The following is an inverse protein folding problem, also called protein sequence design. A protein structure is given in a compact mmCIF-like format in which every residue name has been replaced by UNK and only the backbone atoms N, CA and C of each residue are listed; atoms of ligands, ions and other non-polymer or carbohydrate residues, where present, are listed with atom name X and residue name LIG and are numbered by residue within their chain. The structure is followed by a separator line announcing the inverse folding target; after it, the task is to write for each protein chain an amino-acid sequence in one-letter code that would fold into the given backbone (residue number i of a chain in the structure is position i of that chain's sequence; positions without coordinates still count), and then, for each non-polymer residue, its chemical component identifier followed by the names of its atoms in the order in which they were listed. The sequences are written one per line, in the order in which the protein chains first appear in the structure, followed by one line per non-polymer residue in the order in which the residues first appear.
data_IF_478049708508
#
_entry.id   IF_478049708508
#
_cell.length_a   1.000
_cell.length_b   1.000
_cell.length_c   1.000
_cell.angle_alpha   90.00
_cell.angle_beta   90.00
_cell.angle_gamma   90.00
#
_symmetry.space_group_name_H-M   'P 1'
#
loop_
_entity.id
_entity.type
_entity.pdbx_description
1 polymer ?
#
# COMPACT_ATOMS: atom_id res chain seq x y z
N UNK A 1 -33.69 26.38 16.95
CA UNK A 1 -33.40 25.83 15.45
C UNK A 1 -32.67 24.73 14.97
N UNK A 2 -31.46 24.79 15.56
CA UNK A 2 -30.30 23.55 14.93
C UNK A 2 -30.74 22.25 15.40
N UNK A 3 -31.33 22.05 16.57
CA UNK A 3 -31.86 21.00 17.61
C UNK A 3 -32.64 20.44 17.07
N UNK A 4 -33.91 21.27 16.34
CA UNK A 4 -34.85 20.30 15.73
C UNK A 4 -34.07 19.83 14.02
N UNK A 5 -33.76 20.16 13.48
CA UNK A 5 -33.15 20.23 12.11
C UNK A 5 -32.25 18.99 12.36
N UNK A 6 -31.55 18.62 13.07
CA UNK A 6 -30.66 17.17 13.34
C UNK A 6 -32.05 16.07 14.11
N UNK A 7 -32.69 16.63 14.72
CA UNK A 7 -33.78 15.62 15.14
C UNK A 7 -34.52 15.01 13.98
N UNK A 8 -34.37 16.08 13.18
CA UNK A 8 -35.28 15.36 11.65
C UNK A 8 -34.55 14.54 10.73
N UNK A 9 -33.10 14.76 10.70
CA UNK A 9 -32.22 14.06 10.10
C UNK A 9 -32.10 13.13 10.29
N UNK A 10 -31.75 12.63 11.89
CA UNK A 10 -31.89 11.47 12.16
C UNK A 10 -33.17 10.22 11.83
N UNK A 11 -33.92 10.70 12.50
CA UNK A 11 -35.40 10.32 12.11
C UNK A 11 -35.45 10.12 10.78
N UNK A 12 -35.44 10.28 9.63
CA UNK A 12 -35.19 10.35 7.76
C UNK A 12 -34.14 9.10 7.71
N UNK A 13 -32.98 9.37 8.61
CA UNK A 13 -31.61 8.31 8.23
C UNK A 13 -32.20 6.74 8.64
N UNK A 14 -32.88 6.98 10.03
CA UNK A 14 -33.67 5.46 10.54
C UNK A 14 -34.88 5.09 9.67
N UNK A 15 -35.04 5.83 9.48
CA UNK A 15 -36.75 5.52 8.12
C UNK A 15 -35.78 5.15 6.49
N UNK A 16 -34.73 5.65 6.32
CA UNK A 16 -33.92 5.05 5.01
C UNK A 16 -33.19 4.16 5.65
N UNK A 17 -32.94 3.47 6.65
CA UNK A 17 -31.88 2.12 6.71
C UNK A 17 -33.12 1.14 7.30
N UNK A 18 -34.52 1.40 7.56
CA UNK A 18 -35.74 0.57 7.56
C UNK A 18 -35.87 -0.58 6.53
N UNK A 19 -35.96 1.14 5.22
CA UNK A 19 -36.91 0.64 4.19
C UNK A 19 -36.06 0.78 3.02
N UNK A 20 -34.65 0.56 2.90
CA UNK A 20 -33.80 0.35 2.16
C UNK A 20 -32.60 -0.06 2.42
N UNK A 21 -31.29 0.08 1.11
CA UNK A 21 -29.96 -0.96 1.67
C UNK A 21 -28.90 0.36 2.23
N UNK A 22 -29.76 1.35 3.20
CA UNK A 22 -28.83 2.18 3.64
C UNK A 22 -28.15 1.95 4.96
N UNK A 23 -27.67 1.69 5.69
CA UNK A 23 -26.94 1.40 6.70
C UNK A 23 -26.48 2.44 7.53
N UNK A 24 -27.15 3.21 8.63
CA UNK A 24 -26.07 4.41 8.92
C UNK A 24 -25.43 3.97 9.91
N UNK A 25 -25.26 3.19 10.51
CA UNK A 25 -24.07 2.12 11.24
C UNK A 25 -22.76 1.73 10.11
N UNK A 26 -22.85 1.06 9.24
CA UNK A 26 -21.75 1.44 8.05
C UNK A 26 -21.38 2.86 8.04
N UNK A 27 -20.10 3.24 8.30
CA UNK A 27 -19.38 4.38 7.60
C UNK A 27 -19.73 4.51 6.11
N UNK A 28 -20.21 5.75 5.93
CA UNK A 28 -19.76 6.06 4.12
C UNK A 28 -18.72 6.64 3.90
N UNK A 29 -17.65 5.55 3.65
CA UNK A 29 -16.18 6.18 2.89
C UNK A 29 -16.73 6.27 1.62
N UNK A 30 -15.90 7.27 1.44
CA UNK A 30 -16.02 7.78 0.16
C UNK A 30 -14.88 7.56 -0.60
N UNK A 31 -14.79 6.79 -1.95
CA UNK A 31 -13.47 6.40 -2.68
C UNK A 31 -13.86 6.43 -4.32
N UNK A 32 -12.73 6.36 -4.58
CA UNK A 32 -12.50 6.72 -6.27
C UNK A 32 -12.11 5.44 -7.09
N UNK A 33 -11.85 4.59 -7.97
CA UNK A 33 -11.19 3.66 -8.15
C UNK A 33 -11.21 3.57 -10.22
N UNK A 34 -9.93 3.89 -10.25
CA UNK A 34 -9.53 3.53 -12.03
C UNK A 34 -8.70 2.58 -12.00
N UNK A 35 -8.95 2.20 -13.41
CA UNK A 35 -7.84 1.37 -14.13
C UNK A 35 -7.62 1.71 -15.36
N UNK A 36 -6.29 1.66 -15.77
CA UNK A 36 -5.64 1.98 -17.12
C UNK A 36 -4.66 0.69 -17.60
N UNK A 37 -5.11 0.24 -18.72
CA UNK A 37 -4.87 -0.78 -19.21
C UNK A 37 -4.35 -1.03 -20.92
N UNK A 38 -3.25 -1.58 -21.50
CA UNK A 38 -2.91 -1.70 -22.50
C UNK A 38 -3.40 -3.22 -23.00
N UNK A 39 -4.76 -3.11 -23.86
CA UNK A 39 -5.07 -4.03 -24.24
C UNK A 39 -3.77 -4.98 -25.12
N UNK A 40 -2.94 -5.12 -25.67
CA UNK A 40 -1.89 -5.42 -26.37
C UNK A 40 -1.24 -5.92 -25.61
N UNK A 41 -0.97 -6.05 -24.09
CA UNK A 41 -0.26 -6.02 -23.05
C UNK A 41 1.26 -5.35 -23.12
N UNK A 42 1.26 -4.46 -23.71
CA UNK A 42 2.38 -3.59 -24.08
C UNK A 42 3.35 -2.79 -22.91
N UNK A 43 3.88 -2.84 -22.09
CA UNK A 43 4.54 -1.80 -21.21
C UNK A 43 4.88 -0.59 -21.54
N UNK A 44 4.29 0.18 -21.15
CA UNK A 44 4.61 2.04 -21.02
C UNK A 44 4.77 2.87 -20.07
N UNK A 45 5.87 3.69 -20.03
CA UNK A 45 5.95 4.83 -18.74
C UNK A 45 4.24 5.28 -18.65
N UNK A 46 3.89 5.35 -20.32
CA UNK A 46 2.28 6.15 -20.55
C UNK A 46 1.04 5.67 -19.55
N UNK A 47 0.74 4.40 -19.27
CA UNK A 47 0.16 3.62 -18.62
C UNK A 47 -0.29 4.26 -16.93
N UNK A 48 1.23 4.38 -16.45
CA UNK A 48 1.80 4.98 -15.39
C UNK A 48 1.57 6.84 -15.45
N UNK A 49 1.60 7.32 -16.29
CA UNK A 49 1.18 8.91 -16.09
C UNK A 49 -0.53 8.65 -16.52
N UNK A 50 -1.06 8.04 -17.22
CA UNK A 50 -2.54 8.30 -17.08
C UNK A 50 -2.63 7.92 -15.99
N UNK A 51 -2.47 6.84 -15.46
CA UNK A 51 -2.84 6.39 -13.93
C UNK A 51 -2.60 7.24 -12.73
N UNK A 52 -1.65 7.81 -12.77
CA UNK A 52 -1.82 9.11 -12.38
C UNK A 52 -2.65 10.24 -12.57
N UNK A 53 -2.57 10.83 -13.57
CA UNK A 53 -3.91 11.37 -13.77
C UNK A 53 -5.37 11.04 -13.68
N UNK A 54 -5.64 9.69 -13.89
CA UNK A 54 -6.98 9.02 -13.14
C UNK A 54 -6.93 9.34 -11.57
N UNK A 55 -6.12 9.19 -10.93
CA UNK A 55 -6.35 10.02 -9.17
C UNK A 55 -6.26 11.23 -8.97
N UNK A 56 -5.39 12.06 -9.64
CA UNK A 56 -5.71 13.76 -10.09
C UNK A 56 -7.25 13.96 -10.77
N UNK A 57 -8.17 12.84 -11.48
CA UNK A 57 -8.98 13.32 -11.83
C UNK A 57 -10.55 12.96 -10.49
N UNK A 58 -9.74 12.09 -9.63
CA UNK A 58 -11.02 11.38 -8.72
C UNK A 58 -10.59 12.29 -7.02
N UNK A 59 -9.81 13.52 -7.67
CA UNK A 59 -9.60 14.33 -5.87
C UNK A 59 -10.85 14.39 -5.48
N UNK A 60 -11.71 14.57 -5.91
CA UNK A 60 -13.76 14.89 -5.50
C UNK A 60 -13.63 14.38 -4.79
N UNK A 61 -13.56 12.90 -5.02
CA UNK A 61 -13.84 11.79 -4.45
C UNK A 61 -13.02 11.40 -2.84
N UNK A 62 -12.06 12.03 -2.23
CA UNK A 62 -11.50 12.12 -1.21
C UNK A 62 -11.89 13.02 -0.22
N UNK A 63 -11.24 12.84 0.89
CA UNK A 63 -11.95 14.01 1.94
C UNK A 63 -10.23 14.83 2.40
N UNK A 64 -10.13 15.93 3.01
CA UNK A 64 -9.08 16.59 3.55
C UNK A 64 -9.33 16.29 5.08
N UNK A 65 -8.68 16.05 6.06
CA UNK A 65 -8.36 16.74 7.07
C UNK A 65 -8.58 17.74 7.55
N UNK A 66 -8.20 17.86 8.95
CA UNK A 66 -8.12 19.39 9.52
C UNK A 66 -7.65 20.51 8.97
N UNK A 67 -6.08 19.74 8.36
CA UNK A 67 -5.26 20.76 7.24
C UNK A 67 -5.52 20.61 5.95
N UNK A 68 -5.78 21.20 4.75
CA UNK A 68 -5.74 21.01 3.45
C UNK A 68 -4.76 20.04 2.83
N UNK A 69 -3.62 19.99 3.42
CA UNK A 69 -2.63 19.35 2.74
C UNK A 69 -2.38 17.49 3.28
N UNK A 70 -3.46 17.29 4.19
CA UNK A 70 -3.84 16.39 4.85
C UNK A 70 -5.24 15.64 4.49
N UNK A 71 -4.84 14.54 3.65
CA UNK A 71 -6.04 13.74 2.85
C UNK A 71 -6.04 12.36 3.31
N UNK A 72 -7.13 11.44 2.87
CA UNK A 72 -7.37 10.21 2.62
C UNK A 72 -6.02 9.56 2.23
N UNK A 73 -5.72 9.78 1.68
CA UNK A 73 -4.27 9.16 0.63
C UNK A 73 -4.48 8.71 -0.75
N UNK A 74 -3.49 8.49 -1.79
CA UNK A 74 -4.10 7.65 -3.02
C UNK A 74 -3.08 6.68 -3.36
N UNK A 75 -3.31 5.64 -3.98
CA UNK A 75 -2.24 5.08 -4.57
C UNK A 75 -2.60 4.12 -5.83
N UNK A 76 -1.11 3.78 -6.71
CA UNK A 76 -1.50 3.05 -7.80
C UNK A 76 -1.13 1.84 -7.16
N UNK A 77 -1.60 0.81 -8.01
CA UNK A 77 -1.03 -0.77 -8.60
C UNK A 77 -0.60 -1.18 -9.36
N UNK A 78 0.42 -1.52 -9.49
CA UNK A 78 1.30 -1.92 -10.86
C UNK A 78 1.36 -3.31 -11.20
N UNK A 79 2.23 -3.72 -12.17
CA UNK A 79 2.86 -4.69 -12.12
C UNK A 79 4.39 -4.59 -12.16
N UNK A 80 5.20 -5.54 -11.95
CA UNK A 80 6.54 -5.50 -11.09
C UNK A 80 7.29 -4.25 -12.41
N UNK A 81 7.99 -3.26 -11.88
CA UNK A 81 8.84 -2.92 -13.07
C UNK A 81 9.88 -2.86 -12.89
N UNK A 82 10.47 -4.02 -13.65
CA UNK A 82 11.29 -4.95 -13.10
C UNK A 82 12.68 -3.87 -13.98
N UNK A 83 12.80 -3.47 -15.10
CA UNK A 83 13.42 -2.44 -15.64
C UNK A 83 13.75 -1.50 -14.31
N UNK A 84 13.04 -0.71 -13.95
CA UNK A 84 13.42 0.29 -12.82
C UNK A 84 13.89 -0.32 -11.66
N UNK A 85 13.71 -1.79 -11.39
CA UNK A 85 14.16 -2.34 -10.06
C UNK A 85 15.38 -2.30 -10.33
N UNK A 86 15.64 -3.18 -11.42
CA UNK A 86 17.27 -3.49 -11.65
C UNK A 86 17.93 -2.30 -11.99
N UNK A 87 17.48 -1.17 -12.60
CA UNK A 87 18.41 -0.02 -12.75
C UNK A 87 18.96 0.67 -11.10
N UNK A 88 17.96 0.97 -10.12
CA UNK A 88 18.15 1.20 -8.99
C UNK A 88 18.90 0.26 -7.89
N UNK A 89 18.45 -1.12 -8.31
CA UNK A 89 19.55 -2.20 -7.59
C UNK A 89 21.44 -2.27 -7.91
N UNK A 90 21.30 -1.78 -9.51
CA UNK A 90 22.58 -1.95 -10.44
C UNK A 90 23.34 -0.86 -9.67
N UNK A 91 23.06 0.87 -9.03
CA UNK A 91 23.57 1.17 -8.68
C UNK A 91 24.38 0.62 -6.86
N UNK A 92 24.05 -0.09 -6.28
CA UNK A 92 24.29 -0.63 -5.06
C UNK A 92 24.80 -1.94 -5.53
N UNK A 93 25.23 -2.34 -6.84
CA UNK A 93 25.84 -3.87 -7.38
C UNK A 93 24.99 -4.47 -6.96
N UNK A 94 23.51 -4.90 -6.50
CA UNK A 94 22.69 -5.72 -6.26
C UNK A 94 22.26 -6.47 -8.06
N UNK A 95 21.89 -7.50 -7.62
CA UNK A 95 21.30 -8.31 -9.11
C UNK A 95 19.83 -8.85 -8.65
N UNK A 96 18.82 -8.61 -9.80
CA UNK A 96 17.60 -9.17 -9.52
C UNK A 96 17.63 -10.50 -10.09
N UNK A 97 17.13 -11.57 -9.80
CA UNK A 97 16.84 -12.78 -10.55
C UNK A 97 16.00 -12.07 -11.97
N UNK A 98 15.59 -13.38 -12.27
CA UNK A 98 14.85 -13.39 -13.25
C UNK A 98 13.67 -12.74 -13.27
N UNK A 99 12.29 -12.44 -14.10
CA UNK A 99 11.14 -11.95 -13.48
C UNK A 99 10.28 -12.93 -12.91
N UNK A 100 9.31 -13.10 -12.34
CA UNK A 100 8.91 -14.26 -11.23
C UNK A 100 9.78 -14.99 -10.85
N UNK A 101 10.48 -14.60 -11.03
CA UNK A 101 11.57 -15.10 -9.37
C UNK A 101 12.47 -14.96 -8.34
N UNK A 102 11.16 -13.41 -8.17
CA UNK A 102 11.69 -12.25 -7.10
C UNK A 102 10.05 -11.60 -6.61
N UNK A 103 10.04 -11.12 -5.79
CA UNK A 103 8.99 -10.32 -5.18
C UNK A 103 9.09 -9.02 -4.35
N UNK A 104 8.56 -7.81 -4.82
CA UNK A 104 8.81 -6.49 -4.26
C UNK A 104 7.57 -6.23 -3.29
N UNK A 105 8.00 -5.74 -1.84
CA UNK A 105 7.01 -5.32 -1.54
C UNK A 105 7.04 -3.88 -0.11
N UNK A 106 6.44 -2.84 -0.40
CA UNK A 106 6.03 -1.98 0.52
C UNK A 106 5.62 -2.17 2.08
N UNK A 107 6.84 -1.55 2.99
CA UNK A 107 6.32 -2.19 4.21
C UNK A 107 6.19 -0.31 4.89
N UNK A 108 5.33 -0.48 5.84
CA UNK A 108 5.48 0.81 6.75
C UNK A 108 5.66 0.55 8.04
N UNK A 109 6.58 1.20 8.92
CA UNK A 109 7.51 0.74 9.70
C UNK A 109 7.52 1.49 10.80
N UNK A 110 7.60 2.05 11.69
CA UNK A 110 7.28 3.02 13.45
C UNK A 110 8.54 3.74 13.45
N UNK A 111 8.57 5.15 13.67
CA UNK A 111 9.83 6.14 13.35
C UNK A 111 11.07 5.18 14.86
N UNK A 112 9.91 5.04 16.35
CA UNK A 112 10.77 4.05 16.96
C UNK A 112 12.29 3.59 16.35
N UNK A 113 13.45 3.62 16.62
CA UNK A 113 14.25 2.96 15.80
C UNK A 113 14.53 1.67 16.59
N UNK A 114 14.23 1.46 18.19
CA UNK A 114 14.18 0.06 18.30
C UNK A 114 13.23 -1.05 18.15
N UNK A 115 11.96 -0.48 17.66
CA UNK A 115 10.84 -0.94 17.52
C UNK A 115 10.52 -1.61 16.36
N UNK A 116 11.54 -0.98 15.25
CA UNK A 116 11.74 -1.07 14.05
C UNK A 116 12.61 -1.73 13.66
N UNK A 117 13.95 -2.01 14.46
CA UNK A 117 14.80 -2.84 14.04
C UNK A 117 14.48 -4.60 14.54
N UNK A 118 13.54 -4.79 15.80
CA UNK A 118 13.01 -5.99 16.38
C UNK A 118 11.69 -6.41 15.17
N UNK A 119 11.24 -5.43 14.40
CA UNK A 119 10.38 -5.62 13.43
C UNK A 119 11.05 -6.49 11.93
N UNK A 120 11.79 -5.61 11.87
CA UNK A 120 12.87 -6.06 10.91
C UNK A 120 13.75 -7.85 10.77
N UNK A 121 13.94 -7.53 12.14
CA UNK A 121 14.61 -8.83 12.52
C UNK A 121 13.89 -9.98 12.97
N UNK A 122 12.06 -9.70 12.44
CA UNK A 122 11.23 -10.72 12.96
C UNK A 122 10.98 -10.94 11.30
N UNK A 123 10.66 -10.40 10.62
CA UNK A 123 10.56 -10.09 9.06
C UNK A 123 11.65 -11.08 8.40
N UNK A 124 12.80 -10.58 8.92
CA UNK A 124 13.99 -11.33 8.33
C UNK A 124 14.33 -13.16 8.75
N UNK A 125 14.17 -13.57 9.96
CA UNK A 125 13.45 -14.46 10.72
C UNK A 125 12.59 -15.66 9.81
N UNK A 126 11.65 -14.46 9.77
CA UNK A 126 10.30 -15.42 9.01
C UNK A 126 10.39 -15.81 7.87
N UNK A 127 10.87 -14.73 6.55
CA UNK A 127 11.71 -15.22 5.47
C UNK A 127 12.13 -16.54 5.34
N UNK A 128 13.24 -16.37 6.13
CA UNK A 128 14.72 -17.61 6.27
C UNK A 128 13.78 -19.00 6.39
N UNK A 129 12.38 -18.97 7.65
CA UNK A 129 11.84 -19.59 7.66
C UNK A 129 11.09 -20.54 6.63
N UNK A 130 10.69 -19.65 5.57
CA UNK A 130 9.78 -19.58 4.83
C UNK A 130 10.39 -20.21 3.55
N UNK A 131 11.97 -20.61 3.52
CA UNK A 131 12.94 -20.64 2.65
C UNK A 131 12.89 -19.37 1.31
N UNK A 132 12.86 -18.16 1.96
CA UNK A 132 12.98 -17.19 1.23
C UNK A 132 13.75 -16.41 1.46
N UNK A 133 14.62 -15.97 0.63
CA UNK A 133 15.92 -15.17 0.70
C UNK A 133 15.49 -13.58 0.44
N UNK A 134 16.28 -13.04 1.36
CA UNK A 134 16.10 -11.36 1.36
C UNK A 134 17.28 -11.12 0.03
N UNK A 135 17.00 -9.77 -0.52
CA UNK A 135 17.53 -9.83 -1.51
C UNK A 135 18.21 -8.38 -1.33
N UNK A 136 17.39 -7.54 -0.78
CA UNK A 136 17.60 -5.93 0.14
C UNK A 136 16.65 -5.01 0.17
N UNK A 137 16.76 -4.24 1.28
CA UNK A 137 16.04 -3.10 1.74
C UNK A 137 16.37 -1.53 1.18
N UNK A 138 15.68 -1.56 0.32
CA UNK A 138 15.25 0.19 -0.03
C UNK A 138 14.66 1.24 1.02
N UNK A 139 15.21 2.60 1.00
CA UNK A 139 14.73 3.68 1.54
C UNK A 139 13.25 4.12 0.49
N UNK A 140 12.18 3.96 0.82
CA UNK A 140 11.53 4.34 -0.30
C UNK A 140 11.25 5.93 -0.12
N UNK A 141 12.02 6.65 -1.57
CA UNK A 141 12.37 8.46 -1.41
C UNK A 141 10.43 9.09 -0.90
N UNK A 142 10.66 10.42 -0.50
CA UNK A 142 9.35 10.77 0.24
C UNK A 142 9.72 12.15 -0.13
N UNK A 143 9.12 12.68 -0.46
CA UNK A 143 8.88 14.37 -0.14
C UNK A 143 8.20 14.88 0.82
N UNK A 144 8.40 15.60 1.94
CA UNK A 144 8.26 15.67 2.62
C UNK A 144 7.56 17.42 2.45
N UNK A 145 7.81 17.86 2.00
CA UNK A 145 7.38 19.27 1.34
C UNK A 145 5.86 19.18 1.34
N UNK A 146 5.06 18.22 0.64
CA UNK A 146 4.08 17.66 -0.13
C UNK A 146 3.27 17.30 0.84
N UNK A 147 3.48 17.30 2.73
CA UNK A 147 2.68 16.65 3.15
C UNK A 147 1.87 17.75 4.58
N UNK A 148 1.41 17.63 4.53
CA UNK A 148 0.28 18.25 5.82
C UNK A 148 0.97 18.18 7.47
N UNK A 149 0.77 18.98 8.30
CA UNK A 149 1.59 19.42 9.74
C UNK A 149 0.88 18.21 10.37
N UNK A 150 -0.44 17.45 10.43
CA UNK A 150 -1.01 15.95 11.14
C UNK A 150 -0.69 14.96 10.34
N UNK A 151 -0.31 14.72 8.91
CA UNK A 151 0.40 13.32 8.14
C UNK A 151 1.94 13.50 8.90
N UNK A 152 2.50 14.79 8.87
CA UNK A 152 3.65 14.29 9.28
C UNK A 152 4.11 14.09 9.94
N UNK A 153 3.35 14.17 11.49
CA UNK A 153 3.69 13.53 12.80
C UNK A 153 3.43 12.46 12.95
N UNK A 154 2.53 12.02 11.98
CA UNK A 154 2.57 10.07 12.27
C UNK A 154 2.42 9.72 11.10
N UNK A 155 3.84 9.79 9.95
CA UNK A 155 3.92 9.13 9.05
C UNK A 155 4.84 8.47 9.82
N UNK A 156 4.47 6.98 9.00
CA UNK A 156 5.98 6.13 9.57
C UNK A 156 6.91 6.37 8.27
N UNK A 157 8.58 5.08 8.96
CA UNK A 157 9.40 5.43 7.58
C UNK A 157 8.86 4.05 6.59
N UNK A 158 9.07 4.29 5.65
CA UNK A 158 8.81 3.69 4.75
C UNK A 158 10.01 2.85 4.18
N UNK A 159 9.84 1.50 3.77
CA UNK A 159 10.63 0.78 3.52
C UNK A 159 10.26 -0.08 2.09
N UNK A 160 11.38 -0.51 1.21
CA UNK A 160 10.80 -1.65 -0.16
C UNK A 160 12.01 -2.64 0.35
N UNK A 161 11.01 -4.06 0.42
CA UNK A 161 11.92 -5.34 0.60
C UNK A 161 11.95 -5.76 -0.88
N UNK A 162 13.29 -6.23 -1.34
CA UNK A 162 12.90 -7.25 -2.40
C UNK A 162 13.26 -8.53 -2.01
N UNK A 163 12.84 -9.84 -1.99
CA UNK A 163 12.49 -11.03 -1.64
C UNK A 163 12.77 -11.95 -3.53
N UNK A 164 13.69 -13.05 -2.85
CA UNK A 164 13.68 -14.49 -4.18
C UNK A 164 13.42 -15.71 -3.05
N UNK A 165 13.55 -16.25 -3.80
CA UNK A 165 13.63 -17.90 -3.40
C UNK A 165 14.54 -18.67 -4.25
N UNK A 166 15.42 -19.64 -3.37
CA UNK A 166 16.73 -20.18 -4.13
C UNK A 166 15.84 -21.54 -4.87
N UNK A 167 14.39 -21.89 -4.41
CA UNK A 167 13.88 -23.10 -5.09
C UNK A 167 13.40 -22.96 -6.30
N UNK A 168 13.84 -23.93 -6.85
CA UNK A 168 12.80 -24.00 -8.58
C UNK A 168 11.55 -24.20 -8.40
N UNK A 169 10.73 -23.31 -8.54
CA UNK A 169 9.23 -23.21 -7.97
C UNK A 169 8.53 -22.84 -8.82
N UNK A 170 6.89 -22.93 -8.62
CA UNK A 170 6.25 -22.64 -9.77
C UNK A 170 5.82 -21.18 -9.25
N UNK A 171 5.62 -19.95 -10.17
CA UNK A 171 5.08 -18.34 -9.58
C UNK A 171 3.98 -18.97 -8.80
N UNK A 172 2.97 -19.47 -9.02
CA UNK A 172 2.07 -19.55 -8.33
C UNK A 172 2.10 -20.16 -6.52
N UNK A 173 3.51 -21.24 -6.44
CA UNK A 173 3.86 -21.83 -5.30
C UNK A 173 4.55 -20.79 -4.97
N UNK A 174 5.01 -20.19 -5.19
CA UNK A 174 6.33 -18.34 -4.56
C UNK A 174 5.11 -17.73 -4.27
N UNK A 175 4.16 -17.61 -4.75
CA UNK A 175 3.01 -16.43 -4.57
C UNK A 175 2.38 -16.85 -2.98
N UNK A 176 2.25 -18.58 -3.17
CA UNK A 176 1.83 -18.81 -1.77
C UNK A 176 2.45 -18.92 -0.54
N UNK A 177 3.79 -18.87 -1.14
CA UNK A 177 4.66 -18.78 0.49
C UNK A 177 4.90 -17.22 0.61
N UNK A 178 4.85 -16.56 -0.22
CA UNK A 178 4.99 -15.48 0.52
C UNK A 178 3.62 -14.53 0.90
N UNK A 179 2.28 -15.22 0.67
CA UNK A 179 0.88 -15.15 1.28
C UNK A 179 1.66 -15.70 2.41
N UNK A 180 1.64 -16.76 2.89
CA UNK A 180 2.46 -17.39 4.10
C UNK A 180 3.28 -16.52 5.07
N UNK A 181 4.47 -16.52 4.34
CA UNK A 181 5.42 -15.24 5.27
C UNK A 181 4.65 -14.27 5.81
N UNK A 182 3.78 -13.46 4.63
CA UNK A 182 3.26 -12.29 5.18
C UNK A 182 2.35 -12.47 6.09
N UNK A 183 1.42 -12.95 5.91
CA UNK A 183 0.59 -13.90 7.73
C UNK A 183 1.00 -14.16 8.31
N UNK A 184 2.52 -15.25 8.58
CA UNK A 184 2.84 -14.91 9.85
C UNK A 184 3.99 -14.03 10.26
N UNK A 185 4.20 -12.85 9.58
CA UNK A 185 4.82 -11.75 9.85
C UNK A 185 3.70 -10.89 11.00
N UNK A 186 2.86 -10.73 10.12
CA UNK A 186 1.35 -9.99 10.50
C UNK A 186 1.40 -10.25 11.71
N UNK A 187 0.59 -11.98 12.16
CA UNK A 187 0.62 -12.57 13.44
C UNK A 187 1.68 -12.02 14.57
N UNK A 188 3.10 -12.15 14.09
CA UNK A 188 4.14 -12.21 15.07
C UNK A 188 4.64 -10.95 15.33
N UNK A 189 4.26 -10.11 14.55
CA UNK A 189 4.33 -8.04 14.75
C UNK A 189 3.19 -7.71 15.92
N UNK A 190 1.82 -8.05 15.71
CA UNK A 190 1.02 -7.81 16.43
C UNK A 190 0.76 -8.20 17.66
N UNK A 191 1.84 -9.52 18.34
CA UNK A 191 1.61 -10.25 19.42
C UNK A 191 3.22 -9.87 20.15
#
# INVERSE_FOLDING_TARGET
KRKKITKQLINNLNELSVKGLCDIHIGKDGCGVGVVANIKGVKSNKIIKDSLKVLNNLSHRGACGCDPDTGDGAGITLQIPDKFFRNILNENKLSLPDLGQYASGIIFLPNEKKLREKIINIIEKILLKNNLSLISWRDVPVDQSKIGLWASDVKPEIKQIFISTDKNITDDEFSKILFIARKMIEKEVLS
#
